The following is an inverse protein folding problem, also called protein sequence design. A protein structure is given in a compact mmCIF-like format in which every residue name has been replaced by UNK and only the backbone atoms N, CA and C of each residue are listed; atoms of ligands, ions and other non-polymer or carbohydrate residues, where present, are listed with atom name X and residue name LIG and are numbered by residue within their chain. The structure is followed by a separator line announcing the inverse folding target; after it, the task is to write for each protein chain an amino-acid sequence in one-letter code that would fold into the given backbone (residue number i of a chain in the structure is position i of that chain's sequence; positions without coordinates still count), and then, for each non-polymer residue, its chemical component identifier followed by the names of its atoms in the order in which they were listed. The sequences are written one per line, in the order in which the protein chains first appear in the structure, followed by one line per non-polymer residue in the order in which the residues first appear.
data_IF_690407651464
#
_entry.id   IF_690407651464
#
_cell.length_a   1.000
_cell.length_b   1.000
_cell.length_c   1.000
_cell.angle_alpha   90.00
_cell.angle_beta   90.00
_cell.angle_gamma   90.00
#
_symmetry.space_group_name_H-M   'P 1'
#
loop_
_entity.id
_entity.type
_entity.pdbx_description
1 polymer ?
#
# COMPACT_ATOMS: atom_id res chain seq x y z
N UNK A 1 13.87 9.42 -8.66
CA UNK A 1 13.05 10.05 -7.71
C UNK A 1 13.47 11.71 -7.05
N UNK A 2 14.14 11.48 -5.44
CA UNK A 2 14.26 12.95 -5.09
C UNK A 2 15.57 12.74 -5.49
N UNK A 3 16.17 13.91 -6.01
CA UNK A 3 17.52 14.48 -6.41
C UNK A 3 18.00 15.00 -5.47
N UNK A 4 17.43 16.28 -5.07
CA UNK A 4 18.18 17.37 -3.72
C UNK A 4 17.29 17.40 -2.67
N UNK A 5 17.50 17.98 -1.52
CA UNK A 5 16.60 18.71 -0.63
C UNK A 5 17.49 20.02 0.44
N UNK A 6 16.59 21.18 -0.05
CA UNK A 6 16.79 21.79 1.59
C UNK A 6 16.53 21.25 2.33
N UNK A 7 16.72 21.76 3.49
CA UNK A 7 16.54 20.97 5.14
C UNK A 7 16.69 22.54 5.83
N UNK A 8 15.58 22.94 6.39
CA UNK A 8 16.09 23.86 7.80
C UNK A 8 16.19 22.98 9.09
N UNK A 9 17.07 22.78 9.62
CA UNK A 9 17.61 21.87 10.83
C UNK A 9 18.74 22.79 11.40
N UNK A 10 19.02 22.12 12.49
CA UNK A 10 20.21 22.51 13.79
C UNK A 10 21.79 22.42 13.03
N UNK A 11 22.52 23.45 13.26
CA UNK A 11 23.87 22.75 12.82
C UNK A 11 24.06 21.76 14.17
N UNK A 12 25.41 21.16 14.12
CA UNK A 12 25.98 20.27 14.72
C UNK A 12 26.38 20.34 16.21
N UNK A 13 26.31 21.80 16.93
CA UNK A 13 25.93 21.89 18.02
C UNK A 13 24.66 22.21 18.60
N UNK A 14 23.94 21.91 17.68
CA UNK A 14 22.22 22.46 18.38
C UNK A 14 21.96 24.09 18.64
N UNK A 15 22.47 24.63 18.64
CA UNK A 15 22.93 25.90 19.00
C UNK A 15 22.25 27.22 17.80
N UNK A 16 21.76 27.23 16.55
CA UNK A 16 21.43 27.89 15.19
C UNK A 16 21.17 26.68 14.45
N UNK A 17 20.47 27.88 14.07
CA UNK A 17 19.33 27.33 12.90
C UNK A 17 20.12 27.84 11.85
N UNK A 18 19.74 26.56 10.25
CA UNK A 18 20.41 27.14 9.54
C UNK A 18 19.74 25.75 8.39
N UNK A 19 20.05 26.70 6.88
CA UNK A 19 19.72 25.53 5.56
C UNK A 19 20.64 24.94 5.16
N UNK A 20 20.53 23.25 5.03
CA UNK A 20 21.26 22.49 3.94
C UNK A 20 20.83 22.10 2.84
N UNK A 21 21.75 21.75 2.04
CA UNK A 21 21.06 21.53 0.63
C UNK A 21 21.75 20.18 0.82
N UNK A 22 21.05 19.13 0.69
CA UNK A 22 21.31 17.40 0.62
C UNK A 22 21.39 17.24 -1.06
N UNK A 23 22.82 16.71 -1.47
CA UNK A 23 22.17 16.06 -2.64
C UNK A 23 22.73 15.15 -3.01
N UNK A 24 23.81 14.18 -1.93
CA UNK A 24 24.37 12.79 -2.22
C UNK A 24 24.15 12.57 -0.96
N UNK A 25 24.77 11.55 -0.48
CA UNK A 25 25.20 10.05 0.32
C UNK A 25 24.17 9.59 1.18
N UNK A 26 24.89 9.31 2.35
CA UNK A 26 23.62 8.71 3.26
C UNK A 26 22.76 9.75 3.75
N UNK A 27 23.41 11.00 3.80
CA UNK A 27 22.36 12.05 4.73
C UNK A 27 21.06 12.54 3.31
N UNK A 28 20.95 12.31 2.13
CA UNK A 28 20.10 11.64 1.41
C UNK A 28 19.15 10.97 1.09
N UNK A 29 20.28 9.61 1.12
CA UNK A 29 19.43 8.15 1.75
C UNK A 29 18.30 8.63 3.33
N UNK A 30 18.86 9.23 3.65
CA UNK A 30 17.85 9.38 5.27
C UNK A 30 16.91 10.15 4.96
N UNK A 31 17.21 11.31 4.05
CA UNK A 31 16.43 12.40 3.61
C UNK A 31 14.81 12.26 2.88
N UNK A 32 15.34 11.21 1.56
CA UNK A 32 14.21 11.08 1.00
C UNK A 32 13.35 10.27 2.41
N UNK A 33 13.64 9.84 2.91
CA UNK A 33 12.39 8.86 3.71
C UNK A 33 12.50 9.20 5.11
N UNK A 34 12.74 10.79 5.86
CA UNK A 34 12.88 10.59 7.36
C UNK A 34 12.42 10.95 7.85
N UNK A 35 10.32 10.75 7.74
CA UNK A 35 9.39 10.76 9.08
C UNK A 35 9.58 12.46 9.64
N UNK A 36 10.16 13.49 9.47
CA UNK A 36 10.75 14.62 9.44
C UNK A 36 11.48 14.51 10.78
N UNK A 37 11.81 13.74 10.69
CA UNK A 37 13.20 13.55 11.96
C UNK A 37 14.34 14.33 11.93
N UNK A 38 14.64 15.02 9.91
CA UNK A 38 15.59 15.79 10.38
C UNK A 38 16.21 17.40 9.97
N UNK A 39 14.18 17.60 10.30
CA UNK A 39 14.07 19.25 9.93
C UNK A 39 13.14 19.30 9.33
N UNK A 40 12.79 20.55 8.65
CA UNK A 40 11.50 21.05 8.13
C UNK A 40 12.26 21.15 6.34
N UNK A 41 11.42 20.38 5.39
CA UNK A 41 11.79 20.09 4.39
C UNK A 41 11.53 21.47 3.57
N UNK A 42 12.23 22.13 3.05
CA UNK A 42 11.58 23.83 2.01
C UNK A 42 11.78 23.71 0.82
N UNK A 43 12.67 22.61 0.28
CA UNK A 43 12.83 22.80 -1.07
C UNK A 43 13.05 21.29 -1.70
N UNK A 44 12.28 20.94 -2.57
CA UNK A 44 12.60 19.35 -3.28
C UNK A 44 12.71 19.62 -4.49
N UNK A 45 14.32 19.03 -5.04
CA UNK A 45 14.08 18.66 -6.76
C UNK A 45 14.23 17.41 -6.92
N UNK A 46 13.29 17.37 -8.29
CA UNK A 46 12.90 16.30 -8.41
C UNK A 46 12.84 15.84 -10.28
N UNK A 47 13.63 14.84 -10.52
CA UNK A 47 13.92 14.87 -11.95
C UNK A 47 12.40 14.82 -12.86
N UNK A 48 12.51 15.42 -13.79
CA UNK A 48 11.33 15.32 -15.00
C UNK A 48 11.36 14.80 -15.84
N UNK A 49 10.56 14.06 -16.42
CA UNK A 49 10.61 13.12 -17.69
C UNK A 49 9.40 14.03 -19.05
N UNK A 50 9.52 14.37 -20.13
CA UNK A 50 8.78 14.12 -20.77
C UNK A 50 7.16 13.41 -20.87
N UNK A 51 6.27 14.42 -20.84
CA UNK A 51 4.99 13.56 -20.54
C UNK A 51 4.75 12.27 -21.77
N UNK A 52 4.42 11.74 -21.87
CA UNK A 52 3.98 10.14 -22.37
C UNK A 52 2.36 9.84 -22.46
N UNK A 53 2.28 8.92 -22.81
CA UNK A 53 0.89 8.38 -23.08
C UNK A 53 1.15 6.83 -22.52
N UNK A 54 -0.35 6.01 -21.77
CA UNK A 54 -0.08 5.23 -21.10
C UNK A 54 -1.51 4.23 -21.98
N UNK A 55 -1.34 3.51 -22.58
CA UNK A 55 -2.10 2.12 -22.77
C UNK A 55 -3.03 1.24 -21.76
N UNK A 56 -4.26 1.37 -21.59
CA UNK A 56 -4.79 0.69 -20.80
C UNK A 56 -5.86 -0.31 -20.37
N UNK A 57 -5.61 -1.50 -20.18
CA UNK A 57 -6.89 -2.32 -20.34
C UNK A 57 -7.47 -3.13 -18.90
N UNK A 58 -8.21 -3.24 -18.41
CA UNK A 58 -8.95 -4.33 -17.59
C UNK A 58 -8.62 -6.23 -17.48
N UNK A 59 -8.32 -6.61 -17.13
CA UNK A 59 -8.49 -7.95 -17.30
C UNK A 59 -8.62 -8.68 -16.57
N UNK A 60 -9.93 -10.20 -16.15
CA UNK A 60 -9.63 -10.85 -15.11
C UNK A 60 -9.20 -11.72 -14.86
N UNK A 61 -8.11 -12.22 -13.98
CA UNK A 61 -7.49 -13.45 -13.75
C UNK A 61 -8.25 -14.60 -12.97
N UNK A 62 -7.87 -15.46 -12.61
CA UNK A 62 -8.45 -16.40 -11.63
C UNK A 62 -7.04 -16.49 -10.57
N UNK A 63 -6.25 -16.64 -11.00
CA UNK A 63 -5.04 -16.70 -10.11
C UNK A 63 -3.70 -15.37 -9.70
N UNK A 64 -2.98 -15.57 -9.34
CA UNK A 64 -2.05 -14.52 -8.90
C UNK A 64 -1.00 -15.01 -10.37
N UNK A 65 -0.62 -15.75 -10.43
CA UNK A 65 0.09 -16.66 -11.41
C UNK A 65 -0.01 -15.78 -12.81
N UNK A 66 -1.58 -16.15 -13.13
CA UNK A 66 -2.13 -15.46 -14.25
C UNK A 66 -1.68 -13.97 -14.58
N UNK A 67 -1.95 -12.77 -13.44
CA UNK A 67 -1.13 -11.65 -13.33
C UNK A 67 -0.08 -10.99 -13.55
N UNK A 68 0.78 -11.53 -12.50
CA UNK A 68 2.30 -11.69 -12.72
C UNK A 68 2.85 -12.13 -14.24
N UNK A 69 2.23 -12.93 -14.77
CA UNK A 69 2.37 -13.18 -16.80
C UNK A 69 2.07 -12.32 -17.11
N UNK A 70 1.43 -11.30 -16.83
CA UNK A 70 0.61 -9.93 -17.83
C UNK A 70 1.64 -9.00 -17.14
N UNK A 71 2.04 -9.03 -15.64
CA UNK A 71 2.63 -7.40 -15.64
C UNK A 71 4.58 -7.63 -16.28
N UNK A 72 4.70 -8.73 -16.86
CA UNK A 72 6.03 -8.79 -17.74
C UNK A 72 6.11 -7.82 -18.83
N UNK A 73 4.50 -7.89 -19.30
CA UNK A 73 4.09 -6.95 -20.84
C UNK A 73 3.84 -5.92 -20.38
N UNK A 74 3.06 -5.65 -19.09
CA UNK A 74 2.45 -4.45 -18.27
C UNK A 74 3.32 -3.81 -17.71
N UNK A 75 4.52 -3.24 -17.01
CA UNK A 75 4.77 -2.86 -16.16
C UNK A 75 4.69 -2.03 -15.32
N UNK A 76 3.70 -1.06 -16.16
CA UNK A 76 2.59 -0.14 -15.52
C UNK A 76 1.47 -0.75 -14.57
N UNK A 77 1.42 -2.42 -14.50
CA UNK A 77 0.20 -2.76 -14.22
C UNK A 77 -0.05 -2.01 -12.20
N UNK A 78 -1.51 -2.41 -12.05
CA UNK A 78 -1.80 -2.92 -10.87
C UNK A 78 -2.49 -3.48 -10.95
N UNK A 79 -2.92 -4.65 -9.51
CA UNK A 79 -3.77 -5.24 -9.86
C UNK A 79 -5.12 -5.23 -8.34
N UNK A 80 -5.84 -6.13 -8.25
CA UNK A 80 -6.81 -5.87 -7.24
C UNK A 80 -7.50 -7.92 -7.28
N UNK A 81 -7.30 -7.93 -5.57
CA UNK A 81 -7.79 -8.86 -5.46
C UNK A 81 -9.43 -8.45 -5.20
N UNK A 82 -10.14 -9.09 -5.42
CA UNK A 82 -11.87 -8.81 -5.48
C UNK A 82 -12.53 -9.36 -4.18
N UNK A 83 -12.89 -8.80 -3.18
CA UNK A 83 -13.43 -9.28 -2.23
C UNK A 83 -14.71 -10.09 -2.37
N UNK A 84 -14.95 -11.44 -1.50
CA UNK A 84 -16.23 -12.15 -1.86
C UNK A 84 -16.29 -12.84 -2.80
N UNK A 85 -15.75 -12.29 -4.57
CA UNK A 85 -15.36 -13.11 -5.27
C UNK A 85 -14.29 -13.54 -5.64
N UNK A 86 -13.15 -13.21 -4.50
CA UNK A 86 -11.79 -14.00 -4.73
C UNK A 86 -11.06 -13.48 -6.25
N UNK A 87 -11.70 -13.12 -7.23
CA UNK A 87 -10.69 -12.73 -8.73
C UNK A 87 -9.92 -12.62 -8.35
N UNK A 88 -8.86 -12.14 -9.11
CA UNK A 88 -7.89 -10.94 -9.18
C UNK A 88 -8.07 -10.09 -10.70
N UNK A 89 -8.27 -8.35 -10.49
CA UNK A 89 -8.77 -8.04 -11.44
C UNK A 89 -7.12 -7.20 -11.98
N UNK A 90 -6.32 -7.61 -12.96
CA UNK A 90 -5.34 -6.65 -13.85
C UNK A 90 -5.72 -5.78 -14.21
N UNK A 91 -5.20 -4.55 -13.52
CA UNK A 91 -5.17 -3.21 -14.67
C UNK A 91 -3.72 -2.96 -15.37
N UNK A 92 -4.12 -3.87 -16.29
CA UNK A 92 -2.17 -3.57 -17.16
C UNK A 92 -2.54 -2.43 -18.02
N UNK A 93 -1.08 -1.91 -17.20
CA UNK A 93 -0.41 -0.40 -18.05
C UNK A 93 1.02 -0.38 -18.63
N UNK A 94 1.00 0.27 -19.72
CA UNK A 94 1.99 0.17 -20.48
C UNK A 94 2.38 1.82 -21.28
N UNK A 95 3.74 1.72 -21.15
CA UNK A 95 3.83 3.17 -21.94
C UNK A 95 3.39 2.85 -23.61
N UNK A 96 2.54 3.66 -24.24
CA UNK A 96 2.14 3.58 -25.67
C UNK A 96 3.13 4.40 -26.67
N UNK A 97 3.19 3.83 -27.90
CA UNK A 97 3.59 4.26 -28.82
C UNK A 97 2.60 6.00 -29.53
N UNK A 98 1.66 5.39 -29.32
CA UNK A 98 0.79 6.22 -29.73
C UNK A 98 0.97 7.81 -29.40
N UNK A 99 1.09 9.09 -30.08
CA UNK A 99 0.88 10.44 -29.57
C UNK A 99 -0.33 10.65 -29.30
N UNK A 100 -1.61 10.20 -29.18
CA UNK A 100 -2.47 10.42 -28.58
C UNK A 100 -3.80 9.74 -28.25
N UNK A 101 -4.79 10.31 -27.94
CA UNK A 101 -5.62 9.98 -27.17
C UNK A 101 -6.50 8.47 -28.35
N UNK A 102 -6.79 7.64 -27.63
CA UNK A 102 -7.82 6.20 -28.24
C UNK A 102 -8.70 5.46 -27.13
N UNK A 103 -9.67 5.10 -27.82
CA UNK A 103 -10.30 4.23 -27.23
C UNK A 103 -11.15 4.87 -26.68
N UNK A 104 -12.06 5.86 -27.11
CA UNK A 104 -13.03 6.38 -25.95
C UNK A 104 -12.47 7.17 -25.02
N UNK A 105 -11.46 7.31 -24.65
CA UNK A 105 -10.95 7.79 -23.35
C UNK A 105 -11.39 9.04 -22.14
N UNK A 106 -11.84 9.55 -22.75
CA UNK A 106 -13.05 10.86 -22.08
C UNK A 106 -13.98 10.02 -21.24
N UNK A 107 -15.00 9.29 -22.36
CA UNK A 107 -16.33 8.76 -21.93
C UNK A 107 -15.01 7.46 -20.71
N UNK A 108 -14.44 6.82 -21.23
CA UNK A 108 -13.68 5.85 -20.10
C UNK A 108 -13.70 7.05 -18.79
N UNK A 109 -12.99 7.19 -18.73
CA UNK A 109 -12.51 8.69 -17.32
C UNK A 109 -13.97 8.81 -16.85
N UNK A 110 -14.68 9.69 -17.63
CA UNK A 110 -16.19 9.80 -17.20
C UNK A 110 -16.85 8.48 -16.09
N UNK A 111 -16.99 7.36 -17.04
CA UNK A 111 -17.26 5.77 -16.17
C UNK A 111 -16.52 5.48 -15.13
N UNK A 112 -15.21 5.94 -15.06
CA UNK A 112 -14.32 5.38 -13.95
C UNK A 112 -15.03 6.50 -12.74
N UNK A 113 -15.24 7.69 -12.98
CA UNK A 113 -15.27 8.66 -11.88
C UNK A 113 -16.89 8.59 -11.44
N UNK A 114 -17.72 8.25 -12.44
CA UNK A 114 -19.51 8.24 -12.01
C UNK A 114 -19.20 6.60 -10.97
N UNK A 115 -18.75 5.26 -12.16
CA UNK A 115 -19.49 3.64 -11.29
C UNK A 115 -18.25 3.63 -10.48
N UNK A 116 -16.61 3.57 -10.74
CA UNK A 116 -16.12 3.13 -9.30
C UNK A 116 -15.49 4.27 -8.53
N UNK A 117 -15.09 5.73 -8.80
CA UNK A 117 -15.02 6.46 -7.07
C UNK A 117 -16.20 6.94 -7.18
N UNK A 118 -17.68 7.28 -7.32
CA UNK A 118 -18.67 7.97 -7.01
C UNK A 118 -19.29 6.60 -6.31
N UNK A 119 -19.98 5.89 -7.55
CA UNK A 119 -20.33 4.72 -7.01
C UNK A 119 -20.47 3.66 -6.57
N UNK A 120 -19.16 3.23 -6.06
CA UNK A 120 -18.78 2.46 -5.52
C UNK A 120 -18.63 3.24 -3.90
N UNK A 121 -18.00 4.06 -3.85
CA UNK A 121 -18.19 5.13 -2.42
C UNK A 121 -19.63 5.36 -1.94
N UNK A 122 -20.61 5.64 -2.42
CA UNK A 122 -22.18 6.01 -2.15
C UNK A 122 -22.46 4.52 -2.01
N UNK A 123 -22.41 3.74 -2.47
CA UNK A 123 -23.03 2.58 -2.20
C UNK A 123 -22.40 1.46 -0.87
N UNK A 124 -21.00 1.72 -0.77
CA UNK A 124 -20.25 1.51 0.69
C UNK A 124 -21.20 1.82 1.84
N UNK A 125 -21.04 3.42 1.55
CA UNK A 125 -21.56 4.54 2.29
C UNK A 125 -23.54 3.76 2.82
N UNK A 126 -23.65 3.89 2.52
CA UNK A 126 -25.25 2.99 2.41
C UNK A 126 -25.40 1.42 3.02
N UNK A 127 -24.37 0.55 2.63
CA UNK A 127 -24.54 -0.44 2.80
C UNK A 127 -23.76 -0.92 3.84
N UNK A 128 -22.76 -0.42 4.41
CA UNK A 128 -21.30 -0.30 5.63
C UNK A 128 -21.93 0.37 6.62
N UNK A 129 -22.11 1.56 6.44
CA UNK A 129 -22.65 2.71 7.20
C UNK A 129 -23.87 3.00 7.62
N UNK A 130 -24.91 3.01 6.43
CA UNK A 130 -26.55 2.74 7.04
C UNK A 130 -26.87 1.75 7.31
N UNK A 131 -26.62 0.77 6.30
CA UNK A 131 -27.48 -0.50 6.62
C UNK A 131 -26.91 -1.42 7.61
N UNK A 132 -25.39 -1.51 7.71
CA UNK A 132 -24.71 -1.88 8.62
C UNK A 132 -24.84 -3.64 8.03
N UNK A 133 -25.07 -4.05 6.65
CA UNK A 133 -25.75 -5.02 6.56
C UNK A 133 -24.14 -5.84 5.95
N UNK A 134 -24.05 -6.96 6.18
CA UNK A 134 -22.52 -7.52 5.91
C UNK A 134 -23.37 -8.32 4.85
N UNK A 135 -24.59 -8.86 4.88
CA UNK A 135 -24.73 -9.77 3.53
C UNK A 135 -25.33 -9.12 2.43
N UNK A 136 -25.59 -7.78 2.08
CA UNK A 136 -25.53 -6.62 1.22
C UNK A 136 -24.68 -6.55 0.60
N UNK A 137 -23.13 -6.79 1.35
CA UNK A 137 -21.98 -5.80 0.82
C UNK A 137 -21.50 -7.45 0.25
N UNK A 138 -21.67 -8.46 0.74
CA UNK A 138 -21.24 -9.56 -0.33
C UNK A 138 -22.03 -9.99 -1.51
N UNK A 139 -23.19 -9.73 -1.47
CA UNK A 139 -23.96 -9.86 -2.50
C UNK A 139 -23.59 -8.94 -3.54
N UNK A 140 -23.50 -7.52 -3.24
CA UNK A 140 -23.04 -6.30 -3.81
C UNK A 140 -21.39 -6.59 -4.52
N UNK A 141 -20.63 -7.31 -3.96
CA UNK A 141 -19.28 -7.66 -4.58
C UNK A 141 -19.58 -9.03 -5.50
N UNK A 142 -20.42 -10.10 -4.96
CA UNK A 142 -20.56 -11.49 -5.93
C UNK A 142 -21.53 -11.04 -6.92
N UNK A 143 -22.36 -10.46 -7.26
CA UNK A 143 -23.03 -10.17 -8.00
C UNK A 143 -23.05 -8.72 -8.64
N UNK A 144 -22.73 -7.28 -8.31
CA UNK A 144 -22.91 -6.42 -8.92
C UNK A 144 -21.38 -5.75 -9.66
N UNK A 145 -20.53 -6.13 -8.55
CA UNK A 145 -19.08 -5.79 -8.96
C UNK A 145 -18.79 -6.28 -10.23
N UNK A 146 -18.85 -7.65 -10.57
CA UNK A 146 -18.33 -8.03 -11.67
C UNK A 146 -18.79 -7.33 -13.11
N UNK A 147 -19.68 -7.16 -13.09
CA UNK A 147 -20.89 -6.69 -13.87
C UNK A 147 -19.99 -4.92 -14.53
N UNK A 148 -19.96 -4.08 -13.11
CA UNK A 148 -19.53 -3.10 -13.29
C UNK A 148 -18.07 -2.84 -13.87
N UNK A 149 -17.29 -3.73 -14.24
CA UNK A 149 -15.56 -3.23 -14.84
C UNK A 149 -16.07 -4.03 -16.15
N UNK A 150 -15.48 -3.46 -17.24
CA UNK A 150 -15.73 -3.69 -18.76
C UNK A 150 -14.19 -4.33 -18.77
N UNK A 151 -14.40 -5.45 -19.23
CA UNK A 151 -13.08 -6.25 -19.72
C UNK A 151 -12.52 -5.50 -21.21
N UNK A 152 -11.13 -5.68 -21.20
CA UNK A 152 -11.06 -5.16 -22.29
C UNK A 152 -11.25 -3.91 -23.15
N UNK A 153 -11.52 -3.53 -22.20
CA UNK A 153 -11.78 -1.86 -23.01
C UNK A 153 -10.23 -1.21 -23.22
N UNK A 154 -9.73 -1.14 -24.11
CA UNK A 154 -7.91 -0.69 -24.15
C UNK A 154 -8.24 1.18 -24.92
N UNK A 155 -8.07 1.40 -24.13
CA UNK A 155 -7.55 3.30 -24.01
C UNK A 155 -6.35 3.88 -23.68
N UNK A 156 -6.14 4.51 -24.85
CA UNK A 156 -4.45 5.44 -24.52
C UNK A 156 -4.95 6.80 -23.60
N UNK A 157 -4.73 7.36 -22.99
CA UNK A 157 -4.59 8.60 -22.54
C UNK A 157 -3.00 8.58 -21.82
N UNK A 158 -3.19 10.56 -21.39
CA UNK A 158 -1.66 11.03 -20.89
C UNK A 158 -1.14 10.60 -20.13
N UNK A 159 -0.31 10.26 -19.54
CA UNK A 159 0.72 9.71 -17.95
C UNK A 159 -0.33 10.26 -16.65
N UNK A 160 -0.05 11.71 -16.69
CA UNK A 160 -1.35 12.44 -16.16
C UNK A 160 -2.36 12.02 -15.22
N UNK A 161 -3.28 11.61 -16.53
CA UNK A 161 -4.66 11.48 -16.19
C UNK A 161 -5.03 9.53 -16.34
N UNK A 162 -3.71 8.93 -16.72
CA UNK A 162 -3.88 7.17 -16.47
C UNK A 162 -3.27 6.88 -15.13
N UNK A 163 -2.30 7.59 -14.99
CA UNK A 163 -1.56 7.26 -13.42
C UNK A 163 -1.93 8.28 -12.12
N UNK A 164 -2.29 9.07 -12.43
CA UNK A 164 -2.82 10.14 -11.47
C UNK A 164 -4.56 10.34 -10.79
N UNK A 165 -4.42 9.17 -9.71
CA UNK A 165 -5.80 9.51 -8.92
C UNK A 165 -6.12 11.58 -8.28
N UNK A 166 -7.12 11.63 -9.19
CA UNK A 166 -7.21 13.04 -8.72
C UNK A 166 -8.44 13.60 -7.81
N UNK A 167 -8.77 12.70 -8.12
CA UNK A 167 -9.86 12.66 -6.56
C UNK A 167 -10.00 12.05 -5.28
N UNK A 168 -10.62 12.07 -4.56
CA UNK A 168 -10.10 11.67 -2.78
C UNK A 168 -11.29 11.98 -2.18
N UNK A 169 -12.75 10.93 -2.65
CA UNK A 169 -14.35 11.27 -2.32
C UNK A 169 -14.89 10.58 -0.54
N UNK A 170 -13.81 9.97 -0.32
CA UNK A 170 -14.39 9.45 0.97
C UNK A 170 -12.89 9.67 2.10
N UNK A 171 -13.01 9.25 3.40
CA UNK A 171 -12.21 9.15 4.48
C UNK A 171 -12.33 7.49 4.39
N UNK A 172 -11.05 7.50 4.36
CA UNK A 172 -10.90 5.72 4.91
C UNK A 172 -9.71 5.30 5.85
N UNK A 173 -10.32 4.16 6.25
CA UNK A 173 -8.95 3.44 7.23
C UNK A 173 -8.25 2.41 5.92
N UNK A 174 -6.46 2.35 6.51
CA UNK A 174 -5.97 1.95 5.47
C UNK A 174 -4.95 0.87 6.34
N UNK A 175 -4.42 -0.20 6.09
CA UNK A 175 -3.15 -1.03 6.60
C UNK A 175 -2.54 -1.08 5.05
N UNK A 176 -1.38 -0.98 5.19
CA UNK A 176 -0.62 -1.30 3.92
C UNK A 176 0.59 -1.87 3.76
N UNK A 177 0.86 -3.23 3.47
CA UNK A 177 1.80 -4.21 3.65
C UNK A 177 2.90 -3.99 2.88
N UNK A 178 4.04 -4.45 2.85
CA UNK A 178 5.16 -4.57 1.59
C UNK A 178 5.80 -5.57 1.45
N UNK A 179 5.65 -6.46 0.53
CA UNK A 179 6.86 -8.15 0.49
C UNK A 179 6.99 -8.10 -0.36
N UNK A 180 8.26 -8.97 -0.53
CA UNK A 180 8.97 -9.17 -1.53
C UNK A 180 8.44 -9.77 -2.43
N UNK A 181 8.69 -9.45 -4.06
CA UNK A 181 8.19 -10.66 -5.23
C UNK A 181 8.34 -11.74 -4.93
N UNK A 182 9.58 -11.85 -4.05
CA UNK A 182 9.17 -13.76 -4.01
C UNK A 182 8.27 -14.52 -3.07
N UNK A 183 7.52 -13.47 -2.42
CA UNK A 183 6.81 -13.82 -1.31
C UNK A 183 5.67 -13.26 -1.40
N UNK A 184 5.18 -12.71 -2.63
CA UNK A 184 3.76 -12.14 -3.18
C UNK A 184 2.89 -12.97 -3.26
N UNK A 185 3.29 -14.41 -4.12
CA UNK A 185 1.66 -15.47 -4.45
C UNK A 185 1.22 -15.38 -2.65
N UNK A 186 2.47 -16.31 -2.19
CA UNK A 186 2.20 -17.01 -0.62
C UNK A 186 1.62 -15.94 0.47
N UNK A 187 2.06 -14.51 0.02
CA UNK A 187 1.04 -13.62 0.53
C UNK A 187 -0.38 -13.13 0.44
N UNK A 188 -0.57 -13.54 -0.94
CA UNK A 188 -1.96 -12.98 -1.55
C UNK A 188 -2.19 -14.14 -1.26
N UNK A 189 -2.07 -15.59 -1.34
CA UNK A 189 -3.27 -16.77 -0.62
C UNK A 189 -3.22 -16.66 0.84
N UNK A 190 -2.52 -16.47 1.72
CA UNK A 190 -2.62 -16.06 2.78
C UNK A 190 -3.86 -15.26 3.08
N UNK A 191 -3.45 -14.04 2.25
CA UNK A 191 -4.31 -12.81 2.69
C UNK A 191 -5.77 -13.11 2.50
N UNK A 192 -6.27 -13.68 1.04
CA UNK A 192 -7.09 -14.39 0.65
C UNK A 192 -7.93 -14.90 2.07
N UNK A 193 -7.33 -16.04 2.17
CA UNK A 193 -7.85 -16.91 3.48
C UNK A 193 -8.28 -16.20 4.57
N UNK A 194 -7.34 -15.52 5.12
CA UNK A 194 -7.66 -14.57 6.49
C UNK A 194 -9.03 -13.72 6.28
N UNK A 195 -9.00 -13.03 5.09
CA UNK A 195 -9.92 -12.20 4.72
C UNK A 195 -11.42 -13.11 4.99
N UNK A 196 -11.30 -14.13 4.30
CA UNK A 196 -12.29 -15.07 4.57
C UNK A 196 -12.85 -15.88 5.42
N UNK A 197 -11.80 -15.98 6.41
CA UNK A 197 -11.99 -16.19 7.68
C UNK A 197 -12.45 -15.74 8.71
N UNK A 198 -12.03 -14.28 8.61
CA UNK A 198 -12.93 -13.14 9.22
C UNK A 198 -13.80 -12.30 9.11
N UNK A 199 -14.41 -12.78 7.81
CA UNK A 199 -15.94 -12.70 7.24
C UNK A 199 -16.70 -13.84 7.37
N UNK A 200 -16.24 -15.11 7.92
CA UNK A 200 -17.15 -16.11 7.89
C UNK A 200 -16.60 -16.86 8.94
N UNK A 201 -17.65 -17.02 10.33
CA UNK A 201 -16.96 -18.25 11.05
C UNK A 201 -17.22 -19.14 10.74
N UNK A 202 -17.84 -19.74 9.98
CA UNK A 202 -17.62 -21.30 9.34
C UNK A 202 -16.39 -21.53 8.34
N UNK A 203 -15.79 -20.75 7.77
CA UNK A 203 -14.52 -20.86 7.25
C UNK A 203 -13.64 -21.47 7.88
N UNK A 204 -13.20 -22.48 7.16
CA UNK A 204 -11.81 -23.04 7.47
C UNK A 204 -10.51 -22.84 6.99
N UNK A 205 -9.90 -22.26 7.59
CA UNK A 205 -8.26 -21.93 7.08
C UNK A 205 -7.86 -23.35 6.36
N UNK A 206 -6.82 -22.82 5.37
CA UNK A 206 -6.12 -23.94 4.38
C UNK A 206 -4.74 -24.48 5.62
N UNK A 207 -4.80 -25.73 5.33
CA UNK A 207 -3.97 -26.42 6.03
C UNK A 207 -2.56 -25.45 6.03
N UNK A 208 -2.08 -25.50 5.15
CA UNK A 208 -1.21 -24.21 4.59
C UNK A 208 -0.46 -22.81 5.47
N UNK A 209 -2.03 -22.59 5.97
CA UNK A 209 -2.23 -21.28 6.38
C UNK A 209 -1.92 -21.41 8.03
N UNK A 210 -2.71 -22.61 8.75
CA UNK A 210 -2.50 -23.36 9.96
C UNK A 210 -1.92 -23.67 10.17
N UNK A 211 -0.64 -24.09 9.48
CA UNK A 211 0.58 -24.45 9.67
C UNK A 211 1.66 -23.39 9.80
N UNK A 212 1.64 -22.62 9.00
CA UNK A 212 2.17 -21.47 9.24
C UNK A 212 2.18 -20.44 10.60
N UNK A 213 0.54 -20.37 10.83
CA UNK A 213 0.49 -19.52 12.13
C UNK A 213 0.77 -20.28 13.49
N UNK A 214 0.79 -21.48 13.42
CA UNK A 214 1.41 -22.45 14.55
C UNK A 214 2.78 -21.83 14.34
N UNK A 215 3.62 -22.62 13.68
CA UNK A 215 4.98 -22.62 13.92
C UNK A 215 5.33 -20.72 13.87
N UNK A 216 4.71 -19.76 13.90
CA UNK A 216 4.75 -18.32 13.83
C UNK A 216 4.05 -17.79 15.79
N UNK A 217 3.80 -19.17 15.86
CA UNK A 217 2.84 -18.84 17.54
C UNK A 217 2.04 -17.92 17.53
N UNK A 218 1.09 -17.42 16.20
CA UNK A 218 -0.15 -16.63 15.94
C UNK A 218 -1.57 -17.26 15.85
N UNK A 219 -1.31 -18.65 16.49
CA UNK A 219 -3.00 -19.39 16.43
C UNK A 219 -4.18 -18.72 17.42
N UNK A 220 -3.40 -18.62 18.59
CA UNK A 220 -4.36 -17.91 19.55
C UNK A 220 -4.98 -16.47 19.11
N UNK A 221 -4.56 -15.51 18.28
CA UNK A 221 -4.84 -14.69 17.74
C UNK A 221 -5.94 -14.15 16.72
N UNK A 222 -6.03 -15.72 16.05
CA UNK A 222 -7.10 -15.52 15.10
C UNK A 222 -8.58 -15.58 16.12
N UNK A 223 -8.67 -15.78 16.97
CA UNK A 223 -10.40 -15.41 17.67
C UNK A 223 -10.18 -14.45 18.03
N UNK A 224 -9.45 -13.47 17.99
CA UNK A 224 -9.64 -11.96 17.72
C UNK A 224 -10.25 -10.82 16.54
N UNK A 225 -10.58 -12.02 15.27
CA UNK A 225 -10.60 -11.65 13.86
C UNK A 225 -11.75 -12.69 13.39
N UNK A 226 -12.35 -13.97 14.20
CA UNK A 226 -12.91 -14.96 13.42
C UNK A 226 -14.35 -14.65 13.70
N UNK A 227 -14.93 -14.10 12.33
CA UNK A 227 -16.30 -13.94 11.82
C UNK A 227 -16.82 -12.28 11.94
N UNK A 228 -15.99 -11.43 12.34
CA UNK A 228 -15.68 -10.11 12.82
C UNK A 228 -15.48 -8.94 11.49
N UNK A 229 -15.20 -9.34 10.68
CA UNK A 229 -15.55 -7.98 9.97
C UNK A 229 -15.62 -8.76 8.17
N UNK A 230 -15.87 -8.15 7.59
CA UNK A 230 -16.40 -8.38 5.94
C UNK A 230 -15.22 -7.07 5.43
N UNK A 231 -14.82 -7.11 4.66
CA UNK A 231 -13.97 -6.67 3.62
C UNK A 231 -14.98 -6.00 2.74
N UNK A 232 -14.65 -4.53 2.57
CA UNK A 232 -15.61 -4.26 1.49
C UNK A 232 -15.16 -3.23 0.28
N UNK A 233 -13.49 -2.94 -0.12
CA UNK A 233 -12.85 -2.80 -0.79
C UNK A 233 -11.97 -3.71 -1.63
N UNK A 234 -11.82 -3.30 -2.59
CA UNK A 234 -10.80 -4.15 -3.57
C UNK A 234 -9.19 -4.10 -2.81
N UNK A 235 -8.32 -5.34 -2.33
CA UNK A 235 -7.74 -5.34 -1.91
C UNK A 235 -6.43 -5.18 -3.10
N UNK A 236 -6.00 -3.51 -3.13
CA UNK A 236 -4.52 -3.38 -4.22
C UNK A 236 -3.24 -4.02 -3.78
N UNK A 237 -2.74 -4.21 -5.08
CA UNK A 237 -1.19 -4.60 -5.44
C UNK A 237 -0.77 -3.74 -6.07
N UNK A 238 0.49 -3.14 -5.75
CA UNK A 238 1.18 -2.25 -6.30
C UNK A 238 2.67 -2.70 -6.68
N UNK A 239 3.05 -3.14 -7.87
CA UNK A 239 4.37 -3.30 -7.59
C UNK A 239 5.53 -2.04 -7.54
N UNK A 240 6.78 -1.94 -6.25
CA UNK A 240 7.50 -0.92 -6.01
C UNK A 240 9.12 -1.56 -6.47
N UNK A 241 9.44 -0.57 -7.23
CA UNK A 241 10.99 -1.38 -7.23
C UNK A 241 12.21 -0.77 -6.22
N UNK A 242 12.94 -1.25 -5.90
CA UNK A 242 14.15 -1.75 -4.83
C UNK A 242 14.49 -0.39 -4.87
N UNK A 243 14.62 0.06 -3.86
CA UNK A 243 15.70 1.74 -3.56
C UNK A 243 16.55 1.57 -2.91
N UNK A 244 17.44 3.10 -2.59
CA UNK A 244 18.31 2.69 -1.73
C UNK A 244 18.62 3.33 -0.48
N UNK A 245 17.39 4.12 0.06
CA UNK A 245 17.20 4.58 1.22
C UNK A 245 17.04 3.94 2.27
N UNK A 246 17.71 4.67 3.39
CA UNK A 246 17.63 3.72 5.21
C UNK A 246 16.36 3.38 5.46
N UNK A 247 15.51 3.44 5.30
CA UNK A 247 14.25 3.28 6.00
C UNK A 247 12.72 2.91 4.84
N UNK A 248 13.23 2.98 3.83
CA UNK A 248 11.73 3.22 2.97
C UNK A 248 11.26 1.53 2.81
N UNK A 249 9.90 1.43 2.75
CA UNK A 249 9.39 0.11 2.59
C UNK A 249 9.91 -0.98 1.44
N UNK A 250 10.90 0.09 0.35
CA UNK A 250 11.43 -0.95 -0.89
C UNK A 250 12.84 -0.80 -0.52
N UNK A 251 13.48 -0.50 0.81
CA UNK A 251 14.78 -0.31 0.77
C UNK A 251 15.42 -1.80 1.39
N UNK A 252 16.85 -1.70 0.67
CA UNK A 252 17.92 -2.72 0.85
C UNK A 252 17.86 -4.25 0.64
N UNK A 253 17.07 -4.44 -0.43
CA UNK A 253 16.98 -5.25 -1.40
C UNK A 253 17.21 -5.48 -2.90
N UNK A 254 17.60 -6.02 -3.67
CA UNK A 254 17.81 -6.12 -4.88
C UNK A 254 16.14 -6.15 -5.64
N UNK A 255 15.27 -7.23 -4.87
CA UNK A 255 14.10 -7.69 -5.69
C UNK A 255 12.73 -6.21 -5.71
N UNK A 256 12.61 -6.60 -6.22
CA UNK A 256 11.16 -6.09 -5.82
C UNK A 256 9.97 -6.15 -5.36
N UNK A 257 9.33 -4.90 -4.78
CA UNK A 257 8.16 -5.09 -3.83
C UNK A 257 6.55 -4.96 -4.33
N UNK A 258 6.04 -5.18 -3.54
CA UNK A 258 4.32 -5.08 -3.99
C UNK A 258 3.91 -4.50 -2.39
N UNK A 259 3.48 -3.49 -2.42
CA UNK A 259 2.53 -2.68 -1.50
C UNK A 259 1.36 -3.22 -1.56
N UNK A 260 0.98 -3.93 -0.76
CA UNK A 260 -0.36 -4.52 -0.61
C UNK A 260 -1.76 -3.65 0.57
N UNK A 261 -2.64 -2.86 0.11
CA UNK A 261 -3.41 -2.12 0.54
C UNK A 261 -4.52 -2.36 0.93
N UNK A 262 -4.58 -2.63 2.15
CA UNK A 262 -6.62 -3.08 2.68
C UNK A 262 -6.89 -1.52 3.23
N UNK A 263 -8.07 -1.35 2.29
CA UNK A 263 -8.96 -0.19 2.22
C UNK A 263 -10.00 -0.27 2.79
N UNK A 264 -10.79 0.44 4.13
CA UNK A 264 -11.81 0.48 4.43
C UNK A 264 -12.45 1.48 4.97
N UNK A 265 -13.94 1.77 4.92
CA UNK A 265 -14.68 2.71 5.15
C UNK A 265 -14.25 2.74 7.13
N UNK A 266 -14.65 4.19 7.25
CA UNK A 266 -14.69 4.74 8.56
C UNK A 266 -14.86 3.75 9.24
N UNK A 267 -16.21 2.81 9.07
CA UNK A 267 -16.65 1.39 10.18
C UNK A 267 -16.60 0.58 9.40
N UNK A 268 -17.03 -0.78 10.25
CA UNK A 268 -16.68 -0.57 11.64
C UNK A 268 -15.39 -0.82 11.75
N UNK A 269 -14.64 0.10 12.70
CA UNK A 269 -13.24 0.82 12.77
C UNK A 269 -12.35 -0.35 13.89
N UNK A 270 -12.93 -0.51 14.86
CA UNK A 270 -12.91 -1.22 15.93
C UNK A 270 -12.33 -2.82 15.39
N UNK A 271 -13.03 -4.06 14.71
CA UNK A 271 -13.31 -4.87 13.82
C UNK A 271 -11.70 -4.84 12.87
N UNK A 272 -12.09 -3.34 12.25
CA UNK A 272 -11.01 -3.07 11.37
C UNK A 272 -9.31 -3.42 11.73
N UNK A 273 -9.18 -2.37 12.84
CA UNK A 273 -8.16 -2.47 13.72
C UNK A 273 -7.41 -3.57 14.05
N UNK A 274 -9.03 -4.47 14.76
CA UNK A 274 -8.22 -5.82 14.95
C UNK A 274 -7.33 -6.79 14.06
N UNK A 275 -8.16 -6.73 12.58
CA UNK A 275 -8.03 -7.24 11.61
C UNK A 275 -6.68 -7.15 10.97
N UNK A 276 -6.41 -5.92 10.74
CA UNK A 276 -5.44 -4.93 10.31
C UNK A 276 -4.10 -5.35 11.38
N UNK A 277 -4.37 -5.26 12.68
CA UNK A 277 -2.95 -5.48 13.16
C UNK A 277 -2.74 -7.24 13.46
N UNK A 278 -3.62 -8.14 13.40
CA UNK A 278 -3.38 -9.46 13.29
C UNK A 278 -2.83 -9.81 11.77
N UNK A 279 -3.26 -8.81 11.01
CA UNK A 279 -2.48 -9.25 9.30
C UNK A 279 -1.05 -8.24 9.22
N UNK A 280 -0.80 -7.28 9.83
CA UNK A 280 0.29 -6.70 10.33
C UNK A 280 1.22 -7.52 11.00
N UNK A 281 1.23 -8.05 11.82
CA UNK A 281 2.23 -8.89 12.70
C UNK A 281 2.30 -10.54 12.14
N UNK A 282 1.29 -11.38 11.52
CA UNK A 282 1.34 -12.31 10.78
C UNK A 282 2.63 -12.49 9.76
N UNK A 283 1.60 -11.00 8.91
CA UNK A 283 2.37 -10.70 7.42
C UNK A 283 4.03 -10.31 8.16
N UNK A 284 4.44 -10.09 8.96
CA UNK A 284 5.75 -9.92 9.63
C UNK A 284 6.36 -11.07 9.86
N UNK A 285 5.94 -11.68 10.68
CA UNK A 285 6.36 -13.00 11.13
C UNK A 285 6.62 -14.24 10.32
N UNK A 286 5.79 -14.21 9.10
CA UNK A 286 5.70 -15.58 7.61
C UNK A 286 6.50 -14.73 6.85
N UNK A 287 6.53 -13.35 6.41
CA UNK A 287 6.91 -13.23 5.25
C UNK A 287 8.02 -11.86 5.45
N UNK A 288 8.29 -11.51 6.34
CA UNK A 288 9.42 -9.94 6.86
C UNK A 288 8.76 -8.82 5.99
N UNK A 289 7.20 -8.64 6.06
CA UNK A 289 6.59 -7.81 5.77
C UNK A 289 6.70 -6.46 6.42
N UNK A 290 6.98 -5.55 5.56
CA UNK A 290 7.21 -4.24 6.50
C UNK A 290 5.80 -3.20 6.37
N UNK A 291 5.13 -2.34 6.99
CA UNK A 291 4.44 -1.50 7.02
C UNK A 291 4.56 0.01 6.46
N UNK A 292 3.50 0.74 5.84
CA UNK A 292 3.79 1.91 5.27
C UNK A 292 3.64 2.60 6.28
N UNK A 293 4.83 3.43 6.89
CA UNK A 293 5.12 5.07 7.72
C UNK A 293 3.55 6.01 7.93
N UNK A 294 3.15 5.62 6.57
CA UNK A 294 1.85 7.01 7.39
C UNK A 294 0.37 6.41 7.56
N UNK A 295 0.31 5.31 7.74
CA UNK A 295 -1.02 4.41 7.79
C UNK A 295 -1.11 3.59 8.84
N UNK A 296 -1.88 2.86 9.28
CA UNK A 296 -2.22 1.95 10.44
C UNK A 296 -1.03 1.29 10.90
N UNK A 297 0.22 1.63 11.71
CA UNK A 297 1.66 1.18 11.94
C UNK A 297 1.04 0.42 13.60
N UNK A 298 1.29 -0.64 13.77
CA UNK A 298 0.95 -1.60 15.11
C UNK A 298 2.79 -1.79 15.13
N UNK A 299 3.38 -2.12 14.00
CA UNK A 299 4.74 -2.62 14.62
C UNK A 299 5.89 -2.10 15.78
N UNK A 300 6.59 -2.66 16.29
CA UNK A 300 7.21 -2.03 17.82
C UNK A 300 9.08 -2.04 16.86
N UNK A 301 9.45 -1.11 17.67
CA UNK A 301 11.05 -0.42 17.66
C UNK A 301 11.78 -2.01 17.31
N UNK A 302 11.36 -3.38 18.05
CA UNK A 302 12.26 -4.80 17.79
C UNK A 302 11.82 -5.11 16.44
N UNK A 303 10.65 -5.30 16.03
CA UNK A 303 11.02 -5.60 14.88
C UNK A 303 11.20 -4.78 13.19
N UNK A 304 10.81 -3.37 13.89
CA UNK A 304 11.79 -2.26 12.78
C UNK A 304 13.45 -2.73 12.67
N UNK A 305 13.90 -2.52 13.73
CA UNK A 305 15.27 -3.12 14.00
C UNK A 305 15.81 -5.11 13.01
N UNK A 306 14.84 -5.64 13.09
CA UNK A 306 14.87 -6.79 12.06
C UNK A 306 14.69 -6.69 10.90
N UNK A 307 13.81 -5.98 10.51
CA UNK A 307 13.44 -5.33 9.15
C UNK A 307 13.94 -4.69 8.53
N UNK A 308 14.98 -3.30 8.98
CA UNK A 308 15.98 -2.46 8.64
C UNK A 308 16.99 -2.62 8.79
N UNK A 309 18.35 -3.15 8.28
CA UNK A 309 18.62 -3.08 8.72
C UNK A 309 20.12 -2.09 8.54
N UNK A 310 19.72 -1.08 7.97
CA UNK A 310 20.60 0.17 7.65
C UNK A 310 19.87 1.46 9.28
N UNK A 311 18.92 1.31 9.92
CA UNK A 311 18.47 1.65 11.59
C UNK A 311 19.37 2.35 11.88
N UNK A 312 20.00 2.10 12.33
CA UNK A 312 21.05 2.78 13.12
C UNK A 312 22.19 4.04 12.51
N UNK A 313 22.37 3.57 11.05
CA UNK A 313 22.76 4.71 10.30
C UNK A 313 21.46 5.76 10.29
N UNK A 314 20.07 5.69 10.41
CA UNK A 314 19.21 6.12 10.09
C UNK A 314 19.32 7.23 11.33
N UNK A 315 19.36 6.46 12.12
CA UNK A 315 19.35 7.31 13.54
C UNK A 315 20.74 8.17 14.34
N UNK A 316 21.68 7.88 13.69
CA UNK A 316 23.18 8.53 13.51
C UNK A 316 22.82 9.89 12.42
N UNK A 317 22.49 9.97 11.78
CA UNK A 317 22.04 10.69 10.60
C UNK A 317 20.92 11.87 11.74
N UNK A 318 20.28 11.22 11.98
CA UNK A 318 18.60 12.13 12.65
C UNK A 318 19.47 13.17 13.86
N UNK A 319 20.32 12.17 14.65
CA UNK A 319 21.15 12.94 15.84
C UNK A 319 22.27 13.90 15.25
N UNK A 320 22.22 13.82 13.61
CA UNK A 320 23.66 15.25 13.67
C UNK A 320 22.68 16.47 12.74
N UNK A 321 21.18 16.02 12.65
CA UNK A 321 20.86 17.18 11.65
C UNK A 321 19.84 17.72 13.44
N UNK A 322 19.19 16.86 13.93
CA UNK A 322 18.50 17.30 15.25
C UNK A 322 19.00 16.96 16.36
N UNK A 323 20.48 17.18 17.10
CA UNK A 323 21.17 16.89 18.33
C UNK A 323 20.11 17.42 19.70
N UNK A 324 19.32 18.26 19.44
CA UNK A 324 18.40 18.19 20.50
C UNK A 324 16.87 17.80 20.18
N UNK A 325 16.83 17.08 19.71
CA UNK A 325 15.64 16.03 19.61
C UNK A 325 14.66 16.99 19.28
N UNK A 326 14.40 18.10 18.50
CA UNK A 326 13.50 18.91 18.10
C UNK A 326 12.19 18.39 17.48
N UNK A 327 12.61 17.73 16.61
CA UNK A 327 11.88 17.22 15.53
C UNK A 327 11.23 15.93 15.96
N UNK A 328 11.22 15.57 16.90
CA UNK A 328 10.84 14.14 17.16
C UNK A 328 9.72 14.33 18.04
N UNK A 329 9.18 13.56 17.98
CA UNK A 329 7.85 13.27 18.40
C UNK A 329 7.48 11.60 19.57
N UNK A 330 6.31 11.79 19.30
CA UNK A 330 6.42 10.19 20.53
C UNK A 330 6.16 9.04 19.79
N UNK A 331 5.47 9.37 18.54
CA UNK A 331 5.41 7.75 17.70
C UNK A 331 7.00 7.51 16.97
N UNK A 332 8.25 8.59 16.83
CA UNK A 332 9.66 8.56 16.22
C UNK A 332 10.41 7.93 17.60
N UNK A 333 9.77 8.60 18.93
CA UNK A 333 10.56 8.03 19.70
C UNK A 333 10.19 6.78 20.27
N UNK A 334 8.94 6.32 20.34
CA UNK A 334 8.29 4.55 21.03
C UNK A 334 9.36 3.74 19.49
N UNK A 335 8.56 4.02 18.03
CA UNK A 335 9.19 2.86 17.40
C UNK A 335 10.62 3.32 16.61
N UNK A 336 11.12 4.25 16.12
CA UNK A 336 12.77 4.47 16.00
C UNK A 336 13.71 4.53 16.69
N UNK A 337 13.25 4.39 18.63
CA UNK A 337 14.39 4.61 19.24
C UNK A 337 15.16 6.04 19.30
N UNK A 338 14.64 6.93 18.69
CA UNK A 338 15.23 8.14 18.83
C UNK A 338 15.24 9.06 20.33
#
# INVERSE_FOLDING_TARGET
YIESLQLACFDETGKSAQIVNITEGESLQAARCSLGCLGVVVEVTLPCIPQYFVQEKSTFCQTIEEVLVLEKQAPLQQFFLMPQSWYFLAQERLVSPAQRRRGFAALYRIYWFLVIDLGMHLVMKLLVSMLRSRRLVRVFFRSVVPSLVFQNWVVTDRSDRALVMKHELFRHLELEAFVTRSHVTEAASFVKDILQYADNSNHQLSALTIERLQKAQLLAALSSIKGRFTHHYPICFRRILPDDTLISMASGTSEDWYAISFITYQEPRDEFYALATFLANSMFELFQARIHWGKWFPQNSEQLNQLYPKMDRFRDVCSRYDPNGVFRNRFVEEKLGL
#
